data_IF_783879118882
#
_entry.id   IF_783879118882
#
_cell.length_a   1.000
_cell.length_b   1.000
_cell.length_c   1.000
_cell.angle_alpha   90.00
_cell.angle_beta   90.00
_cell.angle_gamma   90.00
#
_symmetry.space_group_name_H-M   'P 1'
#
loop_
_entity.id
_entity.type
_entity.pdbx_description
1 polymer ?
#
# COMPACT_ATOMS: atom_id res chain seq x y z
N UNK A 1 -78.12 -31.75 -45.40
CA UNK A 1 -78.52 -29.97 -44.92
C UNK A 1 -77.68 -30.00 -43.79
N UNK A 2 -77.33 -28.71 -43.92
CA UNK A 2 -77.45 -27.50 -44.13
C UNK A 2 -76.34 -26.20 -44.22
N UNK A 3 -75.75 -26.06 -45.86
CA UNK A 3 -74.47 -25.51 -45.38
C UNK A 3 -74.34 -24.45 -45.35
N UNK A 4 -75.75 -23.73 -44.27
CA UNK A 4 -75.87 -22.29 -44.11
C UNK A 4 -75.11 -22.23 -42.41
N UNK A 5 -74.93 -23.80 -41.95
CA UNK A 5 -74.91 -23.50 -40.60
C UNK A 5 -73.30 -24.10 -39.91
N UNK A 6 -72.42 -23.56 -41.10
CA UNK A 6 -71.22 -24.16 -40.56
C UNK A 6 -70.88 -22.46 -40.63
N UNK A 7 -71.12 -21.96 -41.80
CA UNK A 7 -70.88 -20.49 -41.90
C UNK A 7 -70.90 -19.38 -40.79
N UNK A 8 -72.09 -19.44 -40.11
CA UNK A 8 -72.75 -18.84 -39.00
C UNK A 8 -71.85 -19.00 -37.74
N UNK A 9 -71.58 -20.56 -37.61
CA UNK A 9 -70.71 -20.69 -36.08
C UNK A 9 -69.43 -20.23 -36.14
N UNK A 10 -68.74 -20.28 -37.49
CA UNK A 10 -67.11 -19.46 -38.37
C UNK A 10 -67.07 -17.85 -38.15
N UNK A 11 -68.15 -17.67 -37.78
CA UNK A 11 -67.85 -15.75 -37.68
C UNK A 11 -68.37 -15.53 -36.26
N UNK A 12 -69.21 -16.06 -35.83
CA UNK A 12 -68.67 -15.49 -33.77
C UNK A 12 -67.79 -15.91 -33.10
N UNK A 13 -66.55 -16.75 -33.92
CA UNK A 13 -65.46 -17.15 -32.92
C UNK A 13 -64.91 -16.09 -33.09
N UNK A 14 -64.30 -15.70 -34.45
CA UNK A 14 -63.61 -14.68 -34.95
C UNK A 14 -63.63 -13.12 -33.89
N UNK A 15 -64.85 -13.00 -33.84
CA UNK A 15 -65.25 -11.71 -33.21
C UNK A 15 -64.90 -11.32 -31.64
N UNK A 16 -65.14 -12.99 -30.65
CA UNK A 16 -64.69 -12.95 -29.45
C UNK A 16 -63.24 -12.84 -29.04
N UNK A 17 -62.02 -13.60 -30.13
CA UNK A 17 -61.31 -13.58 -29.73
C UNK A 17 -60.35 -12.56 -29.73
N UNK A 18 -60.82 -11.38 -30.59
CA UNK A 18 -60.34 -9.81 -30.58
C UNK A 18 -60.20 -9.04 -29.33
N UNK A 19 -61.69 -8.74 -28.34
CA UNK A 19 -61.64 -8.05 -27.88
C UNK A 19 -61.47 -8.72 -26.23
N UNK A 20 -60.72 -10.18 -26.06
CA UNK A 20 -60.12 -10.44 -24.80
C UNK A 20 -58.91 -10.33 -25.44
N UNK A 21 -57.70 -10.08 -26.10
CA UNK A 21 -56.55 -10.36 -26.11
C UNK A 21 -55.95 -8.47 -25.77
N UNK A 22 -56.38 -7.35 -25.70
CA UNK A 22 -55.87 -5.92 -25.62
C UNK A 22 -55.96 -5.57 -23.99
N UNK A 23 -57.01 -6.60 -23.41
CA UNK A 23 -56.82 -5.85 -21.81
C UNK A 23 -56.30 -6.61 -20.91
N UNK A 24 -55.38 -7.31 -21.33
CA UNK A 24 -54.44 -8.22 -20.40
C UNK A 24 -52.78 -8.20 -20.85
N UNK A 25 -52.40 -6.58 -21.56
CA UNK A 25 -51.22 -6.44 -21.46
C UNK A 25 -51.31 -5.60 -20.53
N UNK A 26 -52.13 -5.20 -19.64
CA UNK A 26 -51.26 -4.09 -18.50
C UNK A 26 -50.64 -4.45 -17.37
N UNK A 27 -50.52 -5.39 -16.97
CA UNK A 27 -49.72 -6.14 -16.20
C UNK A 27 -48.04 -5.72 -16.15
N UNK A 28 -47.62 -4.59 -15.30
CA UNK A 28 -46.31 -4.12 -15.06
C UNK A 28 -46.11 -5.21 -14.20
N UNK A 29 -44.90 -6.23 -14.66
CA UNK A 29 -43.99 -7.00 -13.90
C UNK A 29 -43.14 -6.32 -13.48
N UNK A 30 -43.48 -5.54 -11.98
CA UNK A 30 -42.78 -5.33 -11.34
C UNK A 30 -41.64 -6.00 -10.93
N UNK A 31 -40.35 -6.93 -11.62
CA UNK A 31 -39.40 -7.94 -10.87
C UNK A 31 -39.42 -7.17 -9.42
N UNK A 32 -39.47 -7.84 -8.46
CA UNK A 32 -39.40 -8.01 -6.47
C UNK A 32 -37.63 -7.42 -7.33
N UNK A 33 -37.15 -6.08 -6.30
CA UNK A 33 -35.96 -5.75 -6.17
C UNK A 33 -35.50 -6.73 -5.34
N UNK A 34 -34.86 -7.75 -5.23
CA UNK A 34 -34.40 -8.60 -4.29
C UNK A 34 -33.33 -8.01 -3.60
N UNK A 35 -33.60 -7.27 -2.52
CA UNK A 35 -33.03 -6.98 -1.54
C UNK A 35 -31.58 -7.31 -1.50
N UNK A 36 -30.75 -7.01 -2.13
CA UNK A 36 -29.03 -7.46 -2.37
C UNK A 36 -28.93 -7.99 -0.57
N UNK A 37 -28.51 -8.42 0.23
CA UNK A 37 -28.01 -8.32 1.75
C UNK A 37 -26.87 -7.69 1.86
N UNK A 38 -26.83 -6.30 1.90
CA UNK A 38 -25.73 -5.71 2.47
C UNK A 38 -25.17 -6.78 3.40
N UNK A 39 -24.03 -7.61 2.78
CA UNK A 39 -23.29 -8.09 4.06
C UNK A 39 -22.64 -7.00 4.08
N UNK A 40 -22.82 -6.69 5.56
CA UNK A 40 -22.94 -6.04 6.40
C UNK A 40 -21.32 -6.34 7.18
N UNK A 41 -20.51 -7.44 7.21
CA UNK A 41 -19.46 -8.08 7.00
C UNK A 41 -18.36 -6.65 6.39
N UNK A 42 -18.22 -5.42 7.00
CA UNK A 42 -17.46 -4.24 6.59
C UNK A 42 -15.98 -5.42 7.49
N UNK A 43 -15.36 -5.30 6.98
CA UNK A 43 -13.77 -5.98 7.46
C UNK A 43 -13.30 -5.45 8.28
N UNK A 44 -13.40 -6.37 9.97
CA UNK A 44 -13.19 -5.98 11.22
C UNK A 44 -11.77 -4.73 11.12
N UNK A 45 -11.90 -3.62 11.59
CA UNK A 45 -11.03 -2.64 11.10
C UNK A 45 -10.44 -2.61 12.47
N UNK A 46 -9.97 -3.99 13.10
CA UNK A 46 -9.21 -4.16 14.29
C UNK A 46 -7.82 -4.48 14.11
N UNK A 47 -7.42 -4.90 12.68
CA UNK A 47 -6.09 -4.76 12.70
C UNK A 47 -4.83 -4.30 13.13
N UNK A 48 -4.32 -5.16 14.05
CA UNK A 48 -3.54 -4.62 15.18
C UNK A 48 -2.16 -4.23 14.66
N UNK A 49 -1.70 -3.07 14.12
CA UNK A 49 -0.89 -2.27 13.64
C UNK A 49 0.41 -2.27 14.34
N UNK A 50 1.70 -3.59 13.92
CA UNK A 50 2.72 -3.55 14.95
C UNK A 50 3.33 -2.01 14.78
N UNK A 51 4.17 -1.92 15.51
CA UNK A 51 5.00 -0.50 16.29
C UNK A 51 6.68 -1.14 15.25
N UNK A 52 6.93 -0.13 14.71
CA UNK A 52 8.40 -0.04 13.86
C UNK A 52 9.48 -0.32 15.31
N UNK A 53 10.25 -1.16 14.17
CA UNK A 53 11.23 -2.34 15.34
C UNK A 53 11.64 -3.49 14.69
N UNK A 54 11.95 -4.56 15.17
CA UNK A 54 12.26 -6.00 15.36
C UNK A 54 11.27 -6.84 15.35
N UNK A 55 11.02 -7.23 14.16
CA UNK A 55 9.94 -8.48 13.71
C UNK A 55 10.69 -9.63 13.11
N UNK A 56 9.96 -10.56 13.71
CA UNK A 56 10.28 -11.96 13.00
C UNK A 56 9.32 -12.76 12.27
N UNK A 57 9.62 -13.05 11.16
CA UNK A 57 8.65 -13.82 10.33
C UNK A 57 8.67 -15.15 9.70
N UNK A 58 7.82 -15.72 9.89
CA UNK A 58 8.55 -17.03 8.49
C UNK A 58 7.68 -17.13 7.20
N UNK A 59 7.91 -18.19 6.69
CA UNK A 59 7.27 -18.52 5.34
C UNK A 59 5.83 -18.14 5.06
N UNK A 60 5.45 -17.17 4.38
CA UNK A 60 3.90 -16.93 4.04
C UNK A 60 3.11 -15.89 5.00
N UNK A 61 3.89 -15.66 5.77
CA UNK A 61 3.58 -14.48 7.42
C UNK A 61 3.61 -13.28 6.58
N UNK A 62 2.67 -12.39 7.37
CA UNK A 62 2.75 -11.38 7.01
C UNK A 62 2.70 -10.17 8.09
N UNK A 63 3.29 -9.20 8.32
CA UNK A 63 3.31 -8.15 9.65
C UNK A 63 2.33 -6.97 8.91
N UNK A 64 1.30 -6.00 9.37
CA UNK A 64 0.82 -5.40 9.00
C UNK A 64 1.64 -3.97 10.37
N UNK A 65 2.24 -2.91 9.46
CA UNK A 65 2.32 -1.34 10.55
C UNK A 65 1.38 -0.66 9.87
N UNK A 66 1.32 0.21 10.80
CA UNK A 66 0.46 1.87 9.86
C UNK A 66 0.52 2.13 8.80
N UNK A 67 1.20 2.17 7.81
CA UNK A 67 1.50 2.64 6.19
C UNK A 67 2.16 1.36 5.75
N UNK A 68 2.80 0.26 6.08
CA UNK A 68 3.59 -0.73 5.57
C UNK A 68 3.01 -1.54 5.67
N UNK A 69 2.82 -3.17 4.82
CA UNK A 69 2.79 -4.36 5.09
C UNK A 69 4.08 -5.25 4.69
N UNK A 70 4.51 -6.28 5.33
CA UNK A 70 5.94 -7.26 4.91
C UNK A 70 4.95 -8.32 4.71
N UNK A 71 4.83 -9.48 3.69
CA UNK A 71 5.00 -10.83 3.87
C UNK A 71 5.98 -11.27 3.27
N UNK A 72 6.20 -12.54 3.67
CA UNK A 72 7.92 -13.43 2.76
C UNK A 72 7.54 -14.58 2.29
N UNK A 73 7.46 -14.09 1.22
CA UNK A 73 6.68 -15.66 -0.26
C UNK A 73 7.79 -16.12 -0.28
N UNK A 74 9.47 -16.55 -0.23
CA UNK A 74 9.99 -17.54 -0.90
C UNK A 74 11.58 -17.17 -0.53
N UNK A 75 12.08 -18.44 0.00
CA UNK A 75 13.82 -18.48 0.60
C UNK A 75 14.15 -18.80 -0.83
N UNK A 76 15.22 -17.59 -1.82
CA UNK A 76 15.66 -18.06 -2.73
C UNK A 76 17.43 -18.05 -2.68
N UNK A 77 17.86 -18.15 -1.56
CA UNK A 77 19.18 -18.55 -1.18
C UNK A 77 19.77 -18.99 0.08
N UNK A 78 19.59 -19.91 0.78
CA UNK A 78 20.93 -20.68 1.55
C UNK A 78 22.04 -20.84 0.97
N UNK A 79 23.17 -19.58 1.30
CA UNK A 79 24.81 -20.06 1.28
C UNK A 79 25.43 -20.04 2.35
N UNK A 80 25.16 -19.94 3.35
CA UNK A 80 25.39 -19.20 4.54
C UNK A 80 26.51 -21.14 5.18
N UNK A 81 27.55 -20.52 5.37
CA UNK A 81 28.76 -21.21 5.66
C UNK A 81 28.49 -22.60 6.62
N UNK A 82 27.99 -23.23 6.97
CA UNK A 82 27.49 -24.39 7.68
C UNK A 82 28.42 -24.22 9.19
N UNK A 83 27.87 -25.12 10.34
CA UNK A 83 28.98 -24.74 11.52
C UNK A 83 29.22 -26.01 11.18
N UNK A 84 30.66 -26.41 11.53
CA UNK A 84 31.81 -27.33 11.54
C UNK A 84 32.05 -27.77 10.20
N UNK A 85 32.10 -26.51 8.64
CA UNK A 85 32.66 -26.42 8.15
C UNK A 85 33.71 -25.32 7.35
N UNK A 86 34.33 -25.72 6.57
CA UNK A 86 35.78 -24.42 6.28
C UNK A 86 35.23 -24.44 4.74
N UNK A 87 34.74 -22.94 4.93
CA UNK A 87 34.47 -22.70 3.55
C UNK A 87 35.09 -21.59 3.17
N UNK A 88 35.27 -21.42 1.68
CA UNK A 88 36.04 -20.60 1.02
C UNK A 88 35.65 -18.77 1.06
N UNK A 89 34.73 -19.29 0.84
CA UNK A 89 33.80 -17.38 0.85
C UNK A 89 32.31 -17.86 1.67
N UNK A 90 32.11 -16.97 2.25
CA UNK A 90 30.94 -16.21 3.22
C UNK A 90 29.86 -16.02 2.32
N UNK A 91 29.29 -17.43 1.90
CA UNK A 91 27.61 -17.17 1.35
C UNK A 91 26.90 -16.45 2.16
N UNK A 92 25.80 -16.34 1.62
CA UNK A 92 24.49 -15.53 2.11
C UNK A 92 23.17 -15.89 2.32
N UNK A 93 21.99 -15.48 2.64
CA UNK A 93 20.57 -15.50 2.86
C UNK A 93 19.80 -14.67 1.52
N UNK A 94 19.59 -15.22 1.05
CA UNK A 94 18.26 -14.08 -0.16
C UNK A 94 16.92 -14.58 0.30
N UNK A 95 16.25 -13.65 0.28
CA UNK A 95 14.14 -13.71 0.64
C UNK A 95 13.73 -12.61 -0.48
N UNK A 96 12.78 -13.62 -1.20
CA UNK A 96 11.75 -12.60 -1.57
C UNK A 96 10.45 -12.44 -0.93
N UNK A 97 9.89 -10.83 -0.87
CA UNK A 97 9.17 -10.29 0.19
C UNK A 97 8.30 -9.94 -0.56
N UNK A 98 6.89 -9.32 -0.60
CA UNK A 98 6.20 -8.62 -0.86
C UNK A 98 5.98 -7.61 0.51
N UNK A 99 6.34 -5.91 -0.35
CA UNK A 99 5.91 -5.16 0.35
C UNK A 99 4.69 -4.00 -0.64
N UNK A 100 3.88 -3.92 0.33
CA UNK A 100 2.82 -2.84 0.29
C UNK A 100 3.19 -1.95 0.87
N UNK A 101 3.37 -0.38 0.40
CA UNK A 101 3.33 0.69 0.84
C UNK A 101 2.68 1.36 0.17
N UNK A 102 2.60 3.00 0.82
CA UNK A 102 2.37 4.52 -0.19
C UNK A 102 2.36 4.38 -1.62
N UNK A 103 4.16 4.09 -2.08
CA UNK A 103 4.69 3.40 -3.53
C UNK A 103 3.35 2.40 -4.06
N UNK A 104 2.75 1.76 -3.58
CA UNK A 104 2.09 0.45 -3.64
C UNK A 104 2.62 -0.75 -3.66
N UNK A 105 2.39 -2.00 -4.31
CA UNK A 105 2.54 -3.24 -4.04
C UNK A 105 4.50 -3.59 -4.88
N UNK A 106 5.68 -3.81 -4.53
CA UNK A 106 6.59 -4.36 -4.92
C UNK A 106 6.62 -6.12 -4.07
N UNK A 107 7.53 -6.50 -5.14
CA UNK A 107 8.03 -7.58 -4.56
C UNK A 107 9.58 -7.99 -5.00
N UNK A 108 10.65 -7.43 -4.04
CA UNK A 108 12.24 -7.31 -4.84
C UNK A 108 12.62 -8.52 -3.66
N UNK A 109 13.43 -8.88 -3.92
CA UNK A 109 14.43 -10.40 -3.11
C UNK A 109 15.28 -9.40 -2.07
N UNK A 110 15.36 -9.77 -0.44
CA UNK A 110 16.43 -8.78 0.22
C UNK A 110 17.54 -9.94 0.65
N UNK A 111 18.80 -9.56 0.71
CA UNK A 111 19.65 -10.20 1.44
C UNK A 111 20.07 -10.23 2.96
N UNK A 112 20.67 -11.08 3.26
CA UNK A 112 21.18 -10.69 4.79
C UNK A 112 21.95 -9.85 5.08
N UNK A 113 21.63 -8.61 5.61
CA UNK A 113 22.65 -7.46 5.70
C UNK A 113 22.26 -6.64 5.19
N UNK A 114 21.48 -6.50 4.25
CA UNK A 114 20.90 -5.65 3.01
C UNK A 114 19.45 -5.30 3.43
N UNK A 115 19.51 -3.93 3.01
CA UNK A 115 17.84 -2.97 3.32
C UNK A 115 17.25 -2.92 1.68
N UNK A 116 15.95 -2.49 1.89
CA UNK A 116 15.05 -2.67 1.16
C UNK A 116 14.58 -0.75 1.74
N UNK A 117 14.46 0.39 0.92
CA UNK A 117 13.72 1.82 1.32
C UNK A 117 12.71 1.92 0.04
N UNK A 118 11.38 2.14 1.08
CA UNK A 118 10.43 2.81 0.12
C UNK A 118 10.34 4.15 0.73
N UNK A 119 8.94 5.00 0.23
CA UNK A 119 8.69 6.52 0.65
C UNK A 119 9.35 6.73 1.81
N UNK A 120 9.13 5.94 2.94
CA UNK A 120 9.29 6.61 4.38
C UNK A 120 9.82 5.50 5.70
N UNK A 121 10.29 4.29 4.59
CA UNK A 121 10.98 3.42 5.55
C UNK A 121 11.91 2.63 4.97
N UNK A 122 12.79 2.15 6.16
CA UNK A 122 14.03 1.22 5.89
C UNK A 122 13.85 0.12 6.94
N UNK A 123 13.88 -1.06 5.91
CA UNK A 123 13.24 -2.59 5.91
C UNK A 123 14.33 -2.99 5.74
N UNK A 124 15.37 -3.94 7.11
CA UNK A 124 16.63 -4.78 6.53
C UNK A 124 17.10 -6.27 7.30
N UNK A 125 17.29 -7.20 6.57
CA UNK A 125 16.69 -8.21 6.45
C UNK A 125 18.00 -8.40 7.88
N UNK A 126 17.98 -8.68 8.78
CA UNK A 126 19.10 -8.32 9.88
C UNK A 126 19.68 -10.27 10.19
N UNK A 127 18.80 -10.73 10.30
CA UNK A 127 19.40 -11.85 10.75
C UNK A 127 17.93 -13.69 10.23
N UNK A 128 18.28 -14.79 10.22
CA UNK A 128 17.76 -16.08 9.44
C UNK A 128 18.11 -16.99 10.34
N UNK A 129 17.40 -17.66 10.93
CA UNK A 129 17.31 -18.83 12.26
C UNK A 129 16.67 -20.03 11.23
N UNK A 130 17.12 -21.12 11.76
CA UNK A 130 18.01 -21.44 11.92
C UNK A 130 19.49 -21.18 10.99
N UNK A 131 20.59 -21.26 12.11
CA UNK A 131 22.26 -21.30 10.94
C UNK A 131 22.20 -22.91 10.80
N UNK A 132 22.59 -22.84 9.58
CA UNK A 132 22.86 -24.32 8.41
C UNK A 132 24.13 -24.79 9.55
N UNK A 133 23.90 -26.16 10.02
CA UNK A 133 25.10 -26.73 10.28
C UNK A 133 25.22 -28.13 9.90
N UNK A 134 26.14 -29.09 9.83
CA UNK A 134 26.43 -30.06 9.30
C UNK A 134 25.50 -31.05 8.79
N UNK A 135 25.38 -31.84 8.08
CA UNK A 135 24.31 -33.55 7.80
C UNK A 135 23.30 -32.70 8.28
N UNK A 136 22.74 -31.24 9.04
CA UNK A 136 21.30 -30.97 9.11
C UNK A 136 20.62 -30.54 7.95
N UNK A 137 19.57 -31.16 7.79
CA UNK A 137 18.56 -30.48 6.29
C UNK A 137 17.93 -29.60 7.01
N UNK A 138 17.21 -28.53 6.77
CA UNK A 138 16.25 -27.41 7.30
C UNK A 138 14.97 -27.60 6.72
N UNK A 139 13.89 -27.62 7.15
CA UNK A 139 12.85 -27.36 6.46
C UNK A 139 12.50 -26.25 6.05
N UNK A 140 11.91 -25.35 4.53
CA UNK A 140 11.71 -24.51 4.08
C UNK A 140 10.68 -23.44 5.28
N UNK A 141 10.00 -24.37 6.02
CA UNK A 141 8.97 -23.91 7.06
C UNK A 141 9.33 -23.36 8.50
N UNK A 142 10.32 -23.93 8.41
CA UNK A 142 11.44 -23.56 9.92
C UNK A 142 12.53 -22.43 9.91
N UNK A 143 12.19 -21.85 8.79
CA UNK A 143 12.87 -20.93 8.89
C UNK A 143 12.40 -19.18 9.06
N UNK A 144 12.71 -18.92 9.75
CA UNK A 144 12.88 -17.15 10.74
C UNK A 144 13.55 -16.64 9.95
N UNK A 145 12.78 -15.18 9.46
CA UNK A 145 13.37 -14.35 9.00
C UNK A 145 13.22 -12.44 9.98
N UNK A 146 14.16 -12.03 10.61
CA UNK A 146 14.17 -11.31 11.33
C UNK A 146 14.44 -9.89 10.50
N UNK A 147 13.78 -9.44 10.51
CA UNK A 147 13.73 -7.95 9.86
C UNK A 147 13.44 -6.94 11.04
N UNK A 148 14.96 -5.83 10.57
CA UNK A 148 14.00 -4.31 11.44
C UNK A 148 13.62 -3.24 10.61
N UNK A 149 12.23 -2.48 10.52
CA UNK A 149 11.97 -1.88 9.97
C UNK A 149 11.98 -0.74 10.79
N UNK A 150 12.64 0.30 10.58
CA UNK A 150 12.31 1.84 10.54
C UNK A 150 11.85 3.23 9.83
N UNK A 151 11.73 4.16 10.18
CA UNK A 151 11.00 5.38 9.36
C UNK A 151 12.64 5.76 8.94
N UNK A 152 12.57 6.21 7.92
CA UNK A 152 14.02 6.76 6.81
C UNK A 152 14.36 8.04 7.84
N UNK A 153 15.58 8.29 8.54
CA UNK A 153 15.78 9.64 8.59
C UNK A 153 17.51 9.57 8.17
N UNK A 154 17.18 10.07 6.41
CA UNK A 154 18.58 10.33 5.98
C UNK A 154 19.39 11.19 6.88
N UNK A 155 20.46 11.26 6.92
CA UNK A 155 21.04 12.02 8.01
C UNK A 155 21.30 13.54 6.89
N UNK A 156 20.59 14.43 7.43
CA UNK A 156 20.74 15.78 6.81
C UNK A 156 19.28 16.74 7.39
N UNK A 157 19.94 17.59 6.80
CA UNK A 157 18.45 18.52 6.50
C UNK A 157 18.33 19.04 5.24
N UNK A 158 17.08 18.46 4.62
CA UNK A 158 16.99 18.69 3.17
C UNK A 158 15.85 20.05 2.89
N UNK A 159 16.00 20.60 1.60
CA UNK A 159 15.12 21.42 1.68
C UNK A 159 14.06 20.94 0.37
N UNK A 160 12.87 20.79 0.65
CA UNK A 160 11.56 20.05 0.01
C UNK A 160 10.63 21.39 -0.33
N UNK A 161 9.28 20.64 -0.38
CA UNK A 161 8.07 21.43 -0.98
C UNK A 161 8.38 21.94 -2.42
N UNK A 162 7.38 22.29 -2.88
CA UNK A 162 6.68 22.57 -4.11
C UNK A 162 7.65 24.37 -4.50
N UNK A 163 8.12 24.82 -3.84
CA UNK A 163 8.33 26.42 -3.72
C UNK A 163 9.75 26.14 -3.22
N UNK A 164 10.49 25.27 -2.40
CA UNK A 164 11.69 24.89 -1.65
C UNK A 164 11.38 25.67 -0.94
N UNK A 165 10.10 25.58 0.30
CA UNK A 165 10.02 26.41 1.64
C UNK A 165 9.57 25.44 2.18
N UNK A 166 9.99 24.29 2.40
CA UNK A 166 9.99 23.34 3.46
C UNK A 166 11.55 23.25 4.20
N UNK A 167 11.83 22.87 5.31
CA UNK A 167 13.33 21.96 5.34
C UNK A 167 12.95 21.28 6.27
N UNK A 168 13.50 19.86 5.95
CA UNK A 168 12.49 18.75 7.21
C UNK A 168 13.95 18.25 7.42
N UNK A 169 13.91 16.70 7.96
CA UNK A 169 14.69 15.58 7.89
C UNK A 169 14.11 14.15 7.04
N UNK A 170 13.36 14.95 6.11
CA UNK A 170 12.92 13.84 4.89
C UNK A 170 12.99 14.44 4.00
N UNK A 171 13.86 13.42 2.62
CA UNK A 171 14.40 14.16 1.57
C UNK A 171 13.55 14.18 0.70
N UNK A 172 12.33 13.90 0.70
CA UNK A 172 11.13 13.94 -0.43
C UNK A 172 10.07 14.56 -0.37
N UNK A 173 10.00 15.54 1.29
CA UNK A 173 8.73 16.37 1.24
C UNK A 173 7.88 17.12 0.62
N UNK A 174 6.73 16.19 -0.01
CA UNK A 174 6.01 17.90 -0.88
C UNK A 174 5.11 18.46 -0.53
N UNK A 175 4.78 19.18 -0.76
CA UNK A 175 3.70 20.46 -0.51
C UNK A 175 2.74 20.37 -1.43
N UNK A 176 1.50 21.53 -1.15
CA UNK A 176 0.99 21.75 -2.40
C UNK A 176 1.60 22.84 -3.08
N UNK A 177 1.47 23.29 -4.42
CA UNK A 177 2.15 24.09 -5.27
C UNK A 177 1.28 25.64 -5.10
N UNK A 178 1.14 25.88 -3.73
CA UNK A 178 0.48 27.35 -3.89
C UNK A 178 1.71 28.29 -4.02
N UNK A 179 1.19 29.71 -4.49
CA UNK A 179 2.19 30.30 -4.79
C UNK A 179 1.95 31.50 -3.90
N UNK A 180 2.84 31.90 -2.91
CA UNK A 180 3.64 32.86 -2.25
C UNK A 180 4.63 33.36 -2.00
N UNK A 181 4.06 35.25 -1.36
CA UNK A 181 5.21 35.74 -1.58
C UNK A 181 6.59 35.81 -0.58
N UNK A 182 6.13 34.98 0.68
CA UNK A 182 6.78 34.45 1.58
C UNK A 182 8.23 33.04 0.86
N UNK A 183 7.85 32.16 0.23
CA UNK A 183 8.55 31.64 -0.10
C UNK A 183 9.72 31.74 -0.68
N UNK A 184 9.54 32.99 -1.46
CA UNK A 184 10.86 33.68 -1.91
C UNK A 184 12.21 33.61 -0.95
N UNK A 185 11.27 33.82 0.53
CA UNK A 185 12.61 34.55 1.55
C UNK A 185 13.09 33.10 1.67
N UNK A 186 12.87 31.60 1.71
CA UNK A 186 13.48 30.52 2.10
C UNK A 186 14.35 30.34 0.66
N UNK A 187 14.22 30.36 -0.24
CA UNK A 187 15.55 30.05 -1.33
C UNK A 187 16.61 30.61 -0.95
N UNK A 188 16.97 31.43 -0.38
CA UNK A 188 18.69 31.62 -0.16
C UNK A 188 18.54 31.63 1.41
N UNK A 189 17.82 30.60 2.37
CA UNK A 189 17.63 30.81 4.02
C UNK A 189 18.73 29.58 4.03
N UNK A 190 19.36 28.78 5.33
CA UNK A 190 19.93 28.41 5.70
C UNK A 190 19.43 26.85 6.40
N UNK A 191 18.77 26.09 5.49
CA UNK A 191 18.24 24.73 6.38
C UNK A 191 19.15 23.98 7.39
N UNK A 192 18.76 23.68 8.66
CA UNK A 192 20.09 22.82 9.06
C UNK A 192 19.11 22.07 10.35
N UNK A 193 20.35 22.07 11.24
CA UNK A 193 19.15 21.27 12.62
C UNK A 193 19.62 22.36 13.39
N UNK A 194 18.51 22.19 14.26
CA UNK A 194 18.57 23.20 15.25
C UNK A 194 18.94 23.06 16.73
N UNK A 195 19.06 23.82 17.21
CA UNK A 195 19.25 22.97 18.89
C UNK A 195 18.19 22.37 19.40
N UNK A 196 17.56 22.23 19.27
CA UNK A 196 16.63 21.17 19.18
C UNK A 196 16.55 19.62 19.06
N UNK A 197 16.90 19.67 17.73
CA UNK A 197 17.65 18.43 17.36
C UNK A 197 16.36 18.02 15.76
N UNK A 198 15.10 19.47 15.86
CA UNK A 198 14.79 18.99 14.46
C UNK A 198 15.50 19.86 13.27
N UNK A 199 15.17 19.70 11.93
CA UNK A 199 15.56 20.36 10.97
C UNK A 199 14.60 21.76 10.89
N UNK A 200 15.35 22.89 10.58
CA UNK A 200 14.65 23.77 10.21
C UNK A 200 15.52 25.02 9.50
N UNK A 201 14.72 25.78 9.31
CA UNK A 201 15.11 27.51 8.31
C UNK A 201 16.00 28.11 9.73
N UNK A 202 17.12 28.01 9.65
CA UNK A 202 18.20 28.76 10.32
C UNK A 202 17.57 30.89 10.11
N UNK A 203 16.88 30.98 11.43
CA UNK A 203 16.25 32.19 11.80
C UNK A 203 17.23 33.92 11.78
N UNK A 204 18.16 33.95 10.77
CA UNK A 204 18.60 34.78 10.51
C UNK A 204 18.25 36.51 10.42
N UNK A 205 18.78 37.39 10.76
CA UNK A 205 18.07 38.85 10.28
C UNK A 205 17.52 38.77 9.03
N UNK A 206 18.08 38.38 8.26
CA UNK A 206 18.11 38.89 6.77
C UNK A 206 16.47 38.10 6.53
N UNK A 207 16.37 36.22 6.84
CA UNK A 207 15.35 35.55 6.27
C UNK A 207 13.96 36.51 7.58
N UNK A 208 14.13 36.58 8.39
CA UNK A 208 13.33 37.42 9.65
C UNK A 208 12.74 38.93 9.01
N UNK A 209 13.53 39.42 8.44
CA UNK A 209 13.58 40.53 7.60
C UNK A 209 12.95 40.83 6.81
N UNK A 210 12.85 39.30 5.52
CA UNK A 210 12.15 39.03 4.50
C UNK A 210 10.39 38.63 4.85
N UNK A 211 10.27 37.59 6.07
CA UNK A 211 9.46 37.08 6.55
C UNK A 211 8.47 38.80 6.82
N UNK A 212 9.03 39.37 6.66
CA UNK A 212 7.83 41.19 7.41
C UNK A 212 8.07 41.45 6.10
N UNK A 213 8.55 41.73 5.37
CA UNK A 213 8.35 42.49 4.07
C UNK A 213 8.53 41.19 2.75
N UNK A 214 8.12 40.50 2.08
CA UNK A 214 8.03 39.45 1.38
C UNK A 214 8.07 40.48 0.00
N UNK A 215 8.93 39.91 -1.10
CA UNK A 215 9.11 40.54 -2.20
C UNK A 215 7.18 40.37 -2.99
N UNK A 216 7.17 41.42 -3.79
CA UNK A 216 5.85 41.43 -4.16
C UNK A 216 5.86 40.16 -5.49
N UNK A 217 4.60 39.57 -5.68
CA UNK A 217 4.47 38.53 -6.20
C UNK A 217 4.21 38.69 -8.31
#
# INVERSE_FOLDING_TARGET
MDKRLIILLGIAIVAVGIFAGLVWYGGQRTLPIAEVPIDTSMPDDSAQFHAYGAVTLKLDEQVLFKDLSIRVISLEEDSRCPTGVQCIQAGTVRVKVEIVSGLGTSTPVIGLGKSITTEAEVITLTATTPYPARDVSIAPNEYQFIFTVAKRTVAGCFIGGCSSQICSDQPDVVSSCEYRAEYACYQKATCQRQTSGACGWTQTAELKSCLLNPPAL
#
